data_IF_408949812236
#
_entry.id   IF_408949812236
#
_cell.length_a   1.000
_cell.length_b   1.000
_cell.length_c   1.000
_cell.angle_alpha   90.00
_cell.angle_beta   90.00
_cell.angle_gamma   90.00
#
_symmetry.space_group_name_H-M   'P 1'
#
loop_
_entity.id
_entity.type
_entity.pdbx_description
1 polymer ?
#
# COMPACT_ATOMS: atom_id res chain seq x y z
N UNK A 1 33.67 -26.34 18.50
CA UNK A 1 33.26 -25.13 18.10
C UNK A 1 32.21 -24.49 19.66
N UNK A 2 32.47 -22.77 19.15
CA UNK A 2 32.25 -22.25 20.13
C UNK A 2 30.76 -21.64 20.28
N UNK A 3 30.59 -22.00 21.80
CA UNK A 3 29.02 -21.78 22.43
C UNK A 3 28.48 -20.75 22.40
N UNK A 4 29.06 -19.31 21.98
CA UNK A 4 28.14 -18.07 22.14
C UNK A 4 27.33 -17.91 20.88
N UNK A 5 25.49 -17.54 21.06
CA UNK A 5 24.93 -17.92 19.76
C UNK A 5 25.21 -16.27 18.98
N UNK A 6 24.93 -16.12 17.86
CA UNK A 6 25.31 -14.76 16.69
C UNK A 6 25.02 -13.80 17.83
N UNK A 7 25.76 -12.92 17.78
CA UNK A 7 25.93 -11.46 18.03
C UNK A 7 25.15 -11.13 16.97
N UNK A 8 23.84 -10.83 16.85
CA UNK A 8 22.46 -10.23 15.79
C UNK A 8 23.27 -9.52 15.35
N UNK A 9 23.72 -9.45 13.72
CA UNK A 9 24.61 -8.46 13.05
C UNK A 9 23.65 -7.15 12.82
N UNK A 10 22.48 -7.38 12.94
CA UNK A 10 21.41 -6.52 13.15
C UNK A 10 21.21 -5.57 14.17
N UNK A 11 20.79 -6.83 15.54
CA UNK A 11 21.40 -6.49 16.76
C UNK A 11 22.16 -4.90 17.41
N UNK A 12 23.44 -5.23 16.68
CA UNK A 12 24.38 -4.67 16.79
C UNK A 12 24.17 -2.93 16.03
N UNK A 13 23.94 -3.37 14.88
CA UNK A 13 23.84 -2.11 13.74
C UNK A 13 22.58 -0.97 14.07
N UNK A 14 21.35 -2.02 14.54
CA UNK A 14 20.01 -0.88 15.05
C UNK A 14 20.53 -0.46 16.37
N UNK A 15 21.45 -1.04 17.09
CA UNK A 15 22.18 -0.09 18.28
C UNK A 15 22.92 1.04 18.17
N UNK A 16 23.76 1.03 16.64
CA UNK A 16 24.83 2.10 16.31
C UNK A 16 23.80 3.10 15.55
N UNK A 17 22.47 3.00 15.40
CA UNK A 17 21.72 4.22 14.76
C UNK A 17 20.97 4.87 15.99
N UNK A 18 20.99 4.29 17.22
CA UNK A 18 20.36 4.81 18.49
C UNK A 18 20.88 6.58 18.46
N UNK A 19 21.80 6.98 18.58
CA UNK A 19 22.22 8.37 18.47
C UNK A 19 21.78 9.52 17.57
N UNK A 20 21.45 8.47 16.04
CA UNK A 20 21.08 9.55 15.22
C UNK A 20 19.36 9.37 15.69
N UNK A 21 18.55 8.53 15.64
CA UNK A 21 17.43 8.13 16.19
C UNK A 21 17.14 9.32 17.56
N UNK A 22 17.65 9.47 18.38
CA UNK A 22 17.25 10.48 19.55
C UNK A 22 17.61 11.81 19.09
N UNK A 23 18.92 12.10 18.07
CA UNK A 23 19.30 13.63 17.81
C UNK A 23 17.41 13.90 16.36
N UNK A 24 16.70 13.20 16.53
CA UNK A 24 15.62 13.67 15.73
C UNK A 24 14.51 14.93 16.47
N UNK A 25 14.30 15.54 15.93
CA UNK A 25 13.72 16.85 16.70
C UNK A 25 12.39 16.56 16.99
N UNK A 26 11.49 15.72 16.52
CA UNK A 26 10.02 15.62 16.34
C UNK A 26 10.08 14.58 17.21
N UNK A 27 9.14 14.09 18.35
CA UNK A 27 8.75 12.28 18.63
C UNK A 27 8.49 11.42 17.87
N UNK A 28 7.54 11.89 17.00
CA UNK A 28 6.94 10.99 15.25
C UNK A 28 7.46 10.53 14.86
N UNK A 29 8.77 11.36 14.57
CA UNK A 29 9.96 10.93 13.73
C UNK A 29 10.48 9.56 14.23
N UNK A 30 10.95 9.92 15.75
CA UNK A 30 11.88 9.39 16.64
C UNK A 30 10.97 7.75 16.75
N UNK A 31 9.88 7.61 16.86
CA UNK A 31 8.99 6.61 16.79
C UNK A 31 9.13 5.62 15.58
N UNK A 32 8.94 6.54 15.22
CA UNK A 32 8.80 6.46 13.43
C UNK A 32 9.81 5.46 12.75
N UNK A 33 11.04 6.37 12.80
CA UNK A 33 12.34 5.82 13.10
C UNK A 33 12.49 4.64 13.91
N UNK A 34 12.64 4.28 14.94
CA UNK A 34 12.99 2.98 15.68
C UNK A 34 11.87 2.11 15.44
N UNK A 35 10.93 2.29 14.97
CA UNK A 35 9.92 1.35 14.47
C UNK A 35 9.93 0.72 12.84
N UNK A 36 10.74 1.93 12.24
CA UNK A 36 11.47 1.29 10.81
C UNK A 36 12.46 0.00 10.88
N UNK A 37 13.19 0.82 12.25
CA UNK A 37 14.90 -0.52 12.51
C UNK A 37 14.21 -1.60 13.06
N UNK A 38 12.89 -1.83 13.98
CA UNK A 38 12.58 -2.84 14.57
C UNK A 38 11.84 -3.72 12.94
N UNK A 39 10.96 -3.26 12.42
CA UNK A 39 10.68 -3.83 10.80
C UNK A 39 11.77 -4.90 10.62
N UNK A 40 12.97 -4.69 10.59
CA UNK A 40 13.92 -5.25 10.17
C UNK A 40 14.53 -6.29 10.69
N UNK A 41 13.69 -6.97 11.81
CA UNK A 41 13.67 -7.94 12.34
C UNK A 41 12.99 -9.23 12.03
N UNK A 42 12.20 -8.57 11.10
CA UNK A 42 11.28 -9.35 9.90
C UNK A 42 11.97 -10.45 9.01
N UNK A 43 13.31 -9.44 8.24
CA UNK A 43 14.23 -10.19 7.40
C UNK A 43 15.99 -10.57 8.35
N UNK A 44 15.73 -11.07 9.66
CA UNK A 44 16.85 -10.66 10.42
C UNK A 44 17.47 -12.64 9.86
N UNK A 45 17.03 -13.41 9.58
CA UNK A 45 17.62 -14.25 8.44
C UNK A 45 18.56 -14.04 7.53
N UNK A 46 17.56 -13.34 6.85
CA UNK A 46 18.33 -12.80 5.48
C UNK A 46 19.64 -12.11 5.87
N UNK A 47 19.36 -10.67 6.35
CA UNK A 47 20.65 -10.46 7.09
C UNK A 47 21.74 -10.54 7.74
N UNK A 48 21.21 -11.61 8.52
CA UNK A 48 22.73 -12.28 9.29
C UNK A 48 23.48 -13.05 8.51
N UNK A 49 22.49 -13.70 6.98
CA UNK A 49 23.29 -14.45 6.05
C UNK A 49 24.37 -14.01 4.63
N UNK A 50 23.95 -12.53 4.81
CA UNK A 50 24.75 -11.61 3.81
C UNK A 50 26.57 -11.73 4.68
N UNK A 51 26.69 -12.28 5.96
CA UNK A 51 27.76 -12.09 6.34
C UNK A 51 28.51 -10.41 5.98
N UNK A 52 30.20 -10.18 6.65
CA UNK A 52 30.79 -9.06 7.15
C UNK A 52 31.63 -8.86 5.95
N UNK A 53 31.68 -7.13 5.05
CA UNK A 53 32.29 -6.49 5.59
C UNK A 53 31.32 -5.04 5.87
N UNK A 54 30.09 -4.73 5.70
CA UNK A 54 29.54 -3.91 5.74
C UNK A 54 28.24 -4.37 6.75
N UNK A 55 27.86 -4.51 8.08
CA UNK A 55 26.26 -4.83 8.23
C UNK A 55 25.15 -3.60 7.96
N UNK A 56 25.49 -2.50 7.79
CA UNK A 56 24.29 -1.51 7.64
C UNK A 56 24.12 -1.51 5.70
N UNK A 57 24.60 -2.93 5.12
CA UNK A 57 24.03 -2.77 3.98
C UNK A 57 22.93 -3.97 4.08
N UNK A 58 23.01 -5.16 4.33
CA UNK A 58 21.93 -5.60 4.40
C UNK A 58 20.31 -5.14 5.08
N UNK A 59 21.01 -4.09 6.38
CA UNK A 59 19.87 -3.08 6.68
C UNK A 59 19.14 -2.34 5.97
N UNK A 60 19.59 -1.98 5.47
CA UNK A 60 19.44 -0.40 4.19
C UNK A 60 18.63 -1.65 3.52
N UNK A 61 19.28 -2.28 2.32
CA UNK A 61 18.56 -3.03 1.45
C UNK A 61 16.86 -3.80 2.05
N UNK A 62 17.19 -3.85 3.52
CA UNK A 62 15.35 -4.39 3.71
C UNK A 62 14.90 -3.37 3.99
N UNK A 63 15.32 -2.33 4.37
CA UNK A 63 14.20 -1.33 4.33
C UNK A 63 14.08 -0.80 2.91
N UNK A 64 14.75 -0.52 2.15
CA UNK A 64 14.41 -0.12 0.74
C UNK A 64 13.51 -1.35 0.00
N UNK A 65 13.39 -2.85 0.49
CA UNK A 65 12.50 -4.10 -0.16
C UNK A 65 11.26 -3.57 0.60
N UNK A 66 11.31 -2.94 2.28
CA UNK A 66 9.95 -2.92 3.05
C UNK A 66 9.07 -1.57 2.36
N UNK A 67 10.04 -0.50 1.93
CA UNK A 67 9.11 0.68 1.00
C UNK A 67 8.87 0.00 -0.10
N UNK A 68 9.50 -0.73 -1.00
CA UNK A 68 9.21 -1.12 -2.42
C UNK A 68 8.06 -2.05 -2.55
N UNK A 69 7.98 -2.72 -1.60
CA UNK A 69 6.46 -3.61 -1.09
C UNK A 69 5.33 -2.46 -1.23
N UNK A 70 5.42 -2.02 -0.27
CA UNK A 70 4.15 -0.56 -0.03
C UNK A 70 3.54 0.05 -1.02
N UNK A 71 4.74 0.70 -1.47
CA UNK A 71 4.87 1.48 -3.04
C UNK A 71 3.65 0.33 -3.90
N UNK A 72 4.54 -0.50 -4.34
CA UNK A 72 3.53 -1.62 -5.21
C UNK A 72 2.40 -2.05 -4.41
N UNK A 73 2.08 -2.02 -3.33
CA UNK A 73 0.58 -2.51 -2.84
C UNK A 73 -0.49 -1.14 -2.83
N UNK A 74 0.25 0.17 -2.77
CA UNK A 74 -0.16 1.38 -2.87
C UNK A 74 -0.73 1.14 -4.26
N UNK A 75 0.01 1.32 -5.31
CA UNK A 75 -0.22 1.46 -7.05
C UNK A 75 -1.31 0.49 -7.07
N UNK A 76 -1.11 -0.64 -6.46
CA UNK A 76 -2.29 -1.94 -7.29
C UNK A 76 -3.72 -1.07 -6.76
N UNK A 77 -3.66 -0.85 -5.16
CA UNK A 77 -4.70 -0.35 -4.26
C UNK A 77 -5.36 0.64 -5.12
N UNK A 78 -4.81 1.86 -5.94
CA UNK A 78 -5.04 3.02 -6.57
C UNK A 78 -5.70 2.45 -7.90
N UNK A 79 -4.78 1.80 -8.39
CA UNK A 79 -5.52 0.74 -10.14
C UNK A 79 -6.98 0.14 -9.50
N UNK A 80 -7.26 0.11 -8.58
CA UNK A 80 -8.35 -1.15 -8.26
C UNK A 80 -9.14 0.21 -8.14
N UNK A 81 -9.07 1.16 -7.21
CA UNK A 81 -10.27 2.04 -7.07
C UNK A 81 -10.44 2.63 -8.23
N UNK A 82 -9.67 3.08 -9.19
CA UNK A 82 -10.11 3.89 -10.76
C UNK A 82 -10.65 2.78 -11.41
N UNK A 83 -10.39 1.56 -11.48
CA UNK A 83 -11.08 0.64 -12.33
C UNK A 83 -12.52 0.78 -11.98
N UNK A 84 -12.92 0.47 -10.43
CA UNK A 84 -14.35 0.49 -9.39
C UNK A 84 -14.96 1.40 -9.96
N UNK A 85 -14.17 3.09 -9.90
CA UNK A 85 -15.16 4.01 -10.04
C UNK A 85 -15.36 4.33 -11.69
N UNK A 86 -14.78 3.87 -12.72
CA UNK A 86 -15.08 3.74 -14.10
C UNK A 86 -16.34 2.77 -13.94
N UNK A 87 -16.53 1.37 -13.57
CA UNK A 87 -17.41 0.88 -13.35
C UNK A 87 -18.74 1.16 -12.60
N UNK A 88 -18.32 2.03 -11.81
CA UNK A 88 -19.66 2.49 -11.23
C UNK A 88 -20.37 3.98 -12.30
N UNK A 89 -19.50 4.15 -13.11
CA UNK A 89 -20.21 5.62 -13.96
C UNK A 89 -20.80 5.19 -14.84
N UNK A 90 -20.48 3.94 -15.63
CA UNK A 90 -21.03 3.17 -16.64
C UNK A 90 -22.37 2.42 -16.64
N UNK A 91 -22.42 1.58 -15.05
CA UNK A 91 -23.47 1.20 -14.83
C UNK A 91 -24.43 2.30 -14.20
N UNK A 92 -24.51 3.26 -13.82
CA UNK A 92 -25.30 4.38 -13.88
C UNK A 92 -25.93 5.74 -15.33
N UNK A 93 -24.35 5.27 -16.16
CA UNK A 93 -25.09 5.80 -17.39
C UNK A 93 -26.52 4.65 -17.68
N UNK A 94 -25.82 3.43 -18.10
CA UNK A 94 -26.75 2.51 -18.13
C UNK A 94 -28.08 2.26 -18.07
N UNK A 95 -28.38 2.50 -16.45
CA UNK A 95 -29.21 3.00 -16.17
C UNK A 95 -29.97 3.91 -16.29
N UNK A 96 -29.65 4.69 -16.46
CA UNK A 96 -29.80 6.38 -16.96
C UNK A 96 -30.81 6.28 -18.34
N UNK A 97 -30.62 5.88 -19.07
CA UNK A 97 -30.26 5.29 -20.82
C UNK A 97 -31.65 4.74 -20.70
N UNK A 98 -31.64 3.45 -19.91
CA UNK A 98 -32.43 1.97 -19.58
C UNK A 98 -34.08 2.92 -18.94
N UNK A 99 -33.62 4.09 -18.29
CA UNK A 99 -34.84 5.00 -17.87
C UNK A 99 -35.69 5.91 -18.75
N UNK A 100 -34.83 6.37 -19.30
CA UNK A 100 -34.86 7.43 -20.54
C UNK A 100 -36.06 6.72 -21.66
N UNK A 101 -35.61 5.63 -21.93
CA UNK A 101 -36.11 4.78 -23.06
C UNK A 101 -37.04 3.92 -22.15
N UNK A 102 -37.34 4.03 -21.53
CA UNK A 102 -38.86 3.48 -21.01
C UNK A 102 -39.80 4.70 -21.03
N UNK A 103 -39.75 5.73 -20.33
CA UNK A 103 -40.27 7.06 -20.61
C UNK A 103 -40.56 7.60 -21.78
N UNK A 104 -39.82 7.53 -22.61
CA UNK A 104 -39.90 7.30 -24.32
C UNK A 104 -41.52 6.80 -25.16
N UNK A 105 -40.83 5.42 -24.55
CA UNK A 105 -41.97 3.96 -24.88
C UNK A 105 -43.18 4.58 -23.84
N UNK A 106 -43.55 4.77 -23.06
CA UNK A 106 -44.61 5.20 -21.73
C UNK A 106 -45.57 6.36 -22.83
N UNK A 107 -44.80 7.38 -22.82
CA UNK A 107 -45.16 9.02 -23.86
C UNK A 107 -45.59 8.27 -25.38
N UNK A 108 -44.99 7.79 -26.11
CA UNK A 108 -45.99 7.00 -27.31
C UNK A 108 -46.91 6.47 -27.29
N UNK A 109 -47.02 5.67 -25.96
CA UNK A 109 -48.12 5.22 -26.02
C UNK A 109 -49.15 6.05 -25.73
N UNK A 110 -49.16 6.19 -24.81
CA UNK A 110 -49.96 7.28 -24.20
C UNK A 110 -50.96 8.62 -25.15
N UNK A 111 -49.83 8.93 -26.54
CA UNK A 111 -50.45 10.05 -27.77
C UNK A 111 -51.19 8.83 -28.38
N UNK A 112 -51.44 8.01 -28.38
CA UNK A 112 -51.93 7.11 -29.13
C UNK A 112 -53.00 6.58 -28.82
N UNK A 113 -53.65 6.75 -27.62
CA UNK A 113 -55.11 6.27 -27.19
C UNK A 113 -55.84 7.91 -26.78
N UNK A 114 -55.83 8.90 -27.89
CA UNK A 114 -56.09 10.38 -28.04
C UNK A 114 -56.76 10.49 -29.29
N UNK A 115 -56.71 9.73 -30.45
CA UNK A 115 -56.83 9.94 -31.74
C UNK A 115 -58.28 9.27 -32.68
N UNK A 116 -58.69 8.64 -31.52
CA UNK A 116 -59.79 8.20 -32.23
C UNK A 116 -61.63 8.47 -31.70
N UNK A 117 -61.49 9.81 -31.31
CA UNK A 117 -63.12 10.73 -31.03
C UNK A 117 -63.38 11.59 -32.33
#
# INVERSE_FOLDING_TARGET
>A
MSLFPNENILTKEIASWKSFGDSLSSKEDRELFEKMLNDCYNYAAAINAKGEPFPAEPLLMTLLLSQHKLIDWLIESISKHKSLKIEVKESKQREEIGRENKHDYIRKNERIHYIDD
#
